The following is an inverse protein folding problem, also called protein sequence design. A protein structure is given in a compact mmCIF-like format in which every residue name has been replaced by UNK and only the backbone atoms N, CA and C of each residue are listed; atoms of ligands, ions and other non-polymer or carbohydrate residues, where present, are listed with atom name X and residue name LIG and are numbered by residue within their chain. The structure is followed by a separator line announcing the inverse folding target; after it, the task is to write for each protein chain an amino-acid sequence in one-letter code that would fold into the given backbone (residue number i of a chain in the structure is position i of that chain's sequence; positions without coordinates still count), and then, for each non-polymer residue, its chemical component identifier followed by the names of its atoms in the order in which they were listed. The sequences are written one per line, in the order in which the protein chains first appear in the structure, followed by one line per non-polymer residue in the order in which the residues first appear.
data_IF_840357994699
#
_entry.id   IF_840357994699
#
_cell.length_a   1.000
_cell.length_b   1.000
_cell.length_c   1.000
_cell.angle_alpha   90.00
_cell.angle_beta   90.00
_cell.angle_gamma   90.00
#
_symmetry.space_group_name_H-M   'P 1'
#
loop_
_entity.id
_entity.type
_entity.pdbx_description
1 polymer ?
#
# COMPACT_ATOMS: atom_id res chain seq x y z
N UNK A 1 -7.24 -6.89 28.08
CA UNK A 1 -7.47 -5.33 27.80
C UNK A 1 -8.27 -5.58 26.56
N UNK A 2 -8.82 -5.06 25.78
CA UNK A 2 -9.26 -5.43 24.28
C UNK A 2 -8.05 -3.89 23.99
N UNK A 3 -7.92 -4.07 23.04
CA UNK A 3 -7.02 -3.20 21.79
C UNK A 3 -7.80 -1.81 21.51
N UNK A 4 -9.06 -1.92 21.51
CA UNK A 4 -9.61 -1.16 21.46
C UNK A 4 -9.87 0.49 22.46
N UNK A 5 -9.79 -0.76 23.60
CA UNK A 5 -9.47 0.21 25.00
C UNK A 5 -7.95 0.66 25.46
N UNK A 6 -7.11 0.01 24.74
CA UNK A 6 -5.66 0.23 24.55
C UNK A 6 -5.83 1.45 23.71
N UNK A 7 -5.95 1.43 23.08
CA UNK A 7 -5.92 2.52 21.64
C UNK A 7 -6.40 3.79 21.98
N UNK A 8 -7.75 3.54 22.84
CA UNK A 8 -8.71 4.73 23.58
C UNK A 8 -8.10 5.75 24.42
N UNK A 9 -7.07 4.69 25.03
CA UNK A 9 -6.35 5.49 26.34
C UNK A 9 -4.91 6.34 25.90
N UNK A 10 -5.04 6.15 24.66
CA UNK A 10 -3.97 7.33 23.63
C UNK A 10 -4.35 8.59 23.34
N UNK A 11 -3.73 9.52 23.61
CA UNK A 11 -4.60 10.87 22.90
C UNK A 11 -4.12 10.66 21.33
N UNK A 12 -4.59 11.31 20.59
CA UNK A 12 -4.64 11.59 19.19
C UNK A 12 -3.23 12.06 18.78
N UNK A 13 -2.82 11.06 18.02
CA UNK A 13 -1.42 11.72 17.37
C UNK A 13 -1.69 12.14 16.07
N UNK A 14 -1.04 13.33 15.64
CA UNK A 14 -1.22 13.83 14.47
C UNK A 14 -0.04 13.27 13.68
N UNK A 15 -0.57 11.93 12.35
CA UNK A 15 0.15 11.22 11.62
C UNK A 15 0.36 10.16 12.43
N UNK A 16 0.76 9.33 11.32
CA UNK A 16 1.47 7.59 11.77
C UNK A 16 3.08 7.43 11.13
N UNK A 17 3.16 6.60 11.89
CA UNK A 17 4.56 5.91 11.54
C UNK A 17 4.50 4.73 10.64
N UNK A 18 3.73 4.51 9.90
CA UNK A 18 3.40 3.32 8.99
C UNK A 18 4.30 2.84 8.44
N UNK A 19 5.29 3.69 8.02
CA UNK A 19 6.20 3.29 6.81
C UNK A 19 7.35 2.19 7.69
N UNK A 20 7.62 2.66 8.71
CA UNK A 20 8.55 2.14 9.57
C UNK A 20 7.37 0.65 10.75
N UNK A 21 6.61 0.90 11.02
CA UNK A 21 5.28 -0.45 11.26
C UNK A 21 5.73 -1.35 10.10
N UNK A 22 5.44 -1.16 8.74
CA UNK A 22 5.41 -1.86 7.52
C UNK A 22 7.12 -2.65 7.68
N UNK A 23 7.52 -1.63 7.53
CA UNK A 23 8.95 -2.31 7.38
C UNK A 23 8.96 -3.24 8.81
N UNK A 24 9.21 -3.15 9.89
CA UNK A 24 9.79 -3.70 10.74
C UNK A 24 8.68 -5.09 10.78
N UNK A 25 7.28 -5.16 10.09
CA UNK A 25 6.06 -6.32 10.20
C UNK A 25 6.93 -7.15 8.86
N UNK A 26 7.73 -6.74 7.97
CA UNK A 26 8.03 -6.88 6.72
C UNK A 26 9.19 -8.08 7.35
N UNK A 27 10.21 -7.13 8.08
CA UNK A 27 11.37 -8.05 8.77
C UNK A 27 10.85 -9.35 9.67
N UNK A 28 10.13 -9.41 9.80
CA UNK A 28 9.59 -10.09 11.52
C UNK A 28 9.00 -11.43 10.17
N UNK A 29 8.50 -11.46 8.94
CA UNK A 29 8.45 -12.36 8.29
C UNK A 29 9.15 -12.78 6.95
N UNK A 30 10.84 -12.43 7.38
CA UNK A 30 12.04 -12.94 6.24
C UNK A 30 12.08 -14.12 6.95
N UNK A 31 12.60 -14.73 5.82
CA UNK A 31 12.89 -16.58 6.13
C UNK A 31 12.07 -16.91 5.43
N UNK A 32 10.36 -16.86 5.99
CA UNK A 32 9.27 -17.73 6.06
C UNK A 32 8.29 -16.71 5.20
N UNK A 33 8.04 -15.61 4.62
CA UNK A 33 7.27 -15.28 3.45
C UNK A 33 6.07 -14.94 4.61
N UNK A 34 4.95 -14.78 3.61
CA UNK A 34 3.38 -14.49 3.98
C UNK A 34 2.89 -13.58 3.58
N UNK A 35 1.89 -12.87 4.53
CA UNK A 35 1.20 -11.11 4.20
C UNK A 35 1.32 -10.72 5.56
N UNK A 36 1.30 -9.27 4.83
CA UNK A 36 0.96 -8.34 5.77
C UNK A 36 -0.51 -7.36 5.41
N UNK A 37 -1.59 -7.80 6.29
CA UNK A 37 -2.49 -6.26 6.27
C UNK A 37 -2.43 -5.05 6.95
N UNK A 38 -2.19 -4.02 6.68
CA UNK A 38 -2.32 -3.03 7.13
C UNK A 38 -3.23 -2.02 6.99
N UNK A 39 -3.76 -1.60 7.97
CA UNK A 39 -4.52 -0.50 8.28
C UNK A 39 -4.24 0.37 8.70
N UNK A 40 -4.90 1.59 7.75
CA UNK A 40 -4.47 3.14 7.94
C UNK A 40 -5.65 3.99 7.78
N UNK A 41 -5.43 5.10 8.74
CA UNK A 41 -6.46 6.44 8.41
C UNK A 41 -5.95 7.64 8.42
N UNK A 42 -4.25 8.03 8.55
CA UNK A 42 -3.68 9.24 8.39
C UNK A 42 -2.24 9.10 7.42
N UNK A 43 -1.74 10.47 7.26
CA UNK A 43 -0.40 10.10 6.65
C UNK A 43 0.52 10.08 7.05
N UNK A 44 1.46 9.17 6.58
CA UNK A 44 2.87 8.77 7.38
C UNK A 44 3.37 10.62 8.20
N UNK A 45 3.61 10.87 9.06
CA UNK A 45 4.79 11.65 9.22
C UNK A 45 5.67 11.34 9.66
N UNK A 46 5.63 10.28 10.61
CA UNK A 46 6.72 10.20 11.38
C UNK A 46 7.28 8.36 10.75
N UNK A 47 8.75 8.43 11.53
CA UNK A 47 9.76 7.50 10.62
C UNK A 47 10.30 7.14 9.68
N UNK A 48 10.20 5.86 8.92
CA UNK A 48 10.60 5.83 7.53
C UNK A 48 9.44 5.88 6.49
N UNK A 49 9.54 6.49 5.30
CA UNK A 49 8.94 6.69 4.30
C UNK A 49 7.88 7.67 4.61
N UNK A 50 8.53 8.79 5.33
CA UNK A 50 7.37 9.95 5.57
C UNK A 50 7.17 10.97 4.60
N UNK A 51 5.48 10.84 4.58
CA UNK A 51 5.02 11.71 3.23
C UNK A 51 4.65 13.28 3.61
N UNK A 52 4.95 14.15 2.80
CA UNK A 52 4.32 15.74 3.18
C UNK A 52 3.28 15.52 2.46
N UNK A 53 1.86 16.62 2.66
CA UNK A 53 1.15 16.95 2.55
C UNK A 53 0.95 17.73 1.31
N UNK A 54 1.20 16.98 0.20
CA UNK A 54 0.79 17.69 -1.45
C UNK A 54 -0.29 18.80 -1.37
N UNK A 55 -1.35 17.87 -0.32
CA UNK A 55 -2.64 18.98 -0.77
C UNK A 55 -2.44 20.62 -0.59
N UNK A 56 -1.77 20.98 0.24
CA UNK A 56 -1.71 22.04 0.63
C UNK A 56 -1.04 23.34 -0.69
N UNK A 57 -0.63 22.59 -1.35
CA UNK A 57 0.56 23.91 -2.18
C UNK A 57 -0.24 23.88 -3.43
N UNK A 58 -1.03 22.87 -4.37
CA UNK A 58 -0.80 23.03 -5.80
C UNK A 58 -2.40 22.96 -5.95
N UNK A 59 -3.29 22.52 -5.31
CA UNK A 59 -4.82 22.51 -6.15
C UNK A 59 -5.49 23.53 -5.77
N UNK A 60 -5.13 24.91 -5.19
CA UNK A 60 -5.65 26.27 -4.84
C UNK A 60 -5.15 26.98 -6.03
N UNK A 61 -4.50 26.69 -7.60
CA UNK A 61 -3.52 27.66 -7.86
C UNK A 61 -3.44 27.08 -9.49
N UNK A 62 -3.82 25.72 -9.83
CA UNK A 62 -3.22 25.36 -11.11
C UNK A 62 -4.13 24.18 -11.42
N UNK A 63 -4.85 24.33 -13.18
CA UNK A 63 -5.77 23.52 -12.96
C UNK A 63 -5.06 23.31 -14.69
N UNK A 64 -4.94 21.78 -15.06
CA UNK A 64 -4.06 21.29 -16.26
C UNK A 64 -3.81 20.14 -16.23
N UNK A 65 -3.53 19.37 -16.97
CA UNK A 65 -2.69 18.02 -17.74
C UNK A 65 -1.63 17.72 -16.28
N UNK A 66 -0.88 18.58 -16.65
CA UNK A 66 0.47 18.49 -16.44
C UNK A 66 0.88 18.28 -14.93
N UNK A 67 -0.26 18.49 -14.26
CA UNK A 67 -0.26 19.24 -12.71
C UNK A 67 -1.13 17.55 -12.51
N UNK A 68 -1.79 17.27 -12.88
CA UNK A 68 -2.66 16.05 -12.43
C UNK A 68 -1.53 14.81 -12.48
N UNK A 69 -0.83 14.86 -13.72
CA UNK A 69 0.50 13.75 -13.94
C UNK A 69 0.82 14.02 -12.73
N UNK A 70 1.69 14.93 -12.33
CA UNK A 70 2.30 15.44 -11.45
C UNK A 70 2.29 14.38 -10.08
N UNK A 71 0.88 14.77 -9.58
CA UNK A 71 0.02 14.60 -8.66
C UNK A 71 -0.24 13.04 -8.56
N UNK A 72 -0.46 11.97 -9.84
CA UNK A 72 -0.01 10.53 -9.89
C UNK A 72 1.28 10.02 -9.61
N UNK A 73 2.25 10.34 -9.80
CA UNK A 73 3.84 10.00 -9.48
C UNK A 73 3.83 10.05 -8.05
N UNK A 74 4.53 9.13 -7.65
CA UNK A 74 5.61 9.07 -6.42
C UNK A 74 5.79 10.03 -5.68
N UNK A 75 6.00 10.69 -4.88
CA UNK A 75 7.15 11.63 -3.94
C UNK A 75 8.52 10.71 -3.70
N UNK A 76 8.19 9.75 -3.45
CA UNK A 76 9.36 8.84 -3.10
C UNK A 76 9.79 7.20 -3.40
N UNK A 77 10.75 6.73 -3.22
CA UNK A 77 10.95 5.18 -3.71
C UNK A 77 10.66 4.45 -2.40
N UNK A 78 11.12 4.67 -1.44
CA UNK A 78 10.59 4.08 0.00
C UNK A 78 9.72 3.04 -0.12
N UNK A 79 8.73 3.22 -0.50
CA UNK A 79 7.36 1.76 -0.53
C UNK A 79 7.86 1.39 -1.86
N UNK A 80 7.71 1.73 -2.90
CA UNK A 80 8.36 0.57 -4.34
C UNK A 80 9.35 -0.26 -3.67
N UNK A 81 10.52 0.41 -3.30
CA UNK A 81 12.09 -0.62 -2.67
C UNK A 81 11.27 -1.45 -1.60
N UNK A 82 10.68 -1.34 -0.76
CA UNK A 82 9.72 -2.10 0.58
C UNK A 82 9.27 -2.93 -0.25
N UNK A 83 8.30 -2.85 -1.39
CA UNK A 83 7.33 -4.05 -1.80
C UNK A 83 8.60 -4.14 -3.12
N UNK A 84 9.37 -4.40 -3.51
CA UNK A 84 10.60 -5.03 -4.16
C UNK A 84 11.25 -6.00 -3.44
N UNK A 85 11.55 -5.05 -1.94
CA UNK A 85 11.84 -6.44 -1.15
C UNK A 85 10.87 -7.26 -0.16
N UNK A 86 10.01 -6.89 -0.35
CA UNK A 86 8.70 -7.63 0.32
C UNK A 86 8.68 -8.95 -0.52
N UNK A 87 8.79 -8.81 -1.95
CA UNK A 87 8.58 -9.84 -3.07
C UNK A 87 9.96 -10.89 -3.01
N UNK A 88 10.90 -10.27 -2.53
CA UNK A 88 12.14 -11.21 -2.65
C UNK A 88 11.73 -12.10 -1.53
N UNK A 89 11.47 -11.69 -0.16
CA UNK A 89 11.36 -12.05 0.74
C UNK A 89 9.86 -12.46 0.88
N UNK A 90 9.22 -13.50 -0.24
CA UNK A 90 7.94 -14.07 -0.37
C UNK A 90 6.83 -13.21 0.43
N UNK A 91 7.23 -11.93 0.83
CA UNK A 91 6.08 -11.63 1.37
C UNK A 91 4.62 -10.42 0.47
N UNK A 92 3.77 -10.58 0.95
CA UNK A 92 2.70 -9.71 0.04
C UNK A 92 1.87 -8.91 1.39
N UNK A 93 1.63 -7.76 0.73
CA UNK A 93 1.56 -6.64 1.57
C UNK A 93 -0.52 -5.82 1.38
N UNK A 94 -0.88 -6.52 1.99
CA UNK A 94 -2.42 -5.66 1.50
C UNK A 94 -2.72 -4.52 2.51
N UNK A 95 -2.73 -2.95 1.65
CA UNK A 95 -3.49 -1.89 2.31
C UNK A 95 -4.59 -1.69 2.48
N UNK A 96 -5.65 -1.20 3.64
CA UNK A 96 -7.07 -0.99 3.67
C UNK A 96 -5.85 0.70 4.43
N UNK A 97 -6.95 1.58 3.55
CA UNK A 97 -6.56 3.28 3.62
C UNK A 97 -8.47 3.66 4.24
N UNK A 98 -8.36 4.25 5.20
CA UNK A 98 -9.67 4.59 5.53
C UNK A 98 -9.12 6.08 6.27
N UNK A 99 -8.84 7.02 5.69
CA UNK A 99 -8.95 8.80 5.93
C UNK A 99 -10.50 9.04 6.38
N UNK A 100 -10.86 9.44 7.67
CA UNK A 100 -11.51 10.31 7.84
C UNK A 100 -11.80 11.49 6.91
N UNK A 101 -12.90 12.40 7.01
CA UNK A 101 -12.91 13.62 6.61
C UNK A 101 -12.44 14.51 6.74
N UNK A 102 -11.54 15.07 7.96
CA UNK A 102 -10.63 16.08 8.04
C UNK A 102 -9.16 15.44 7.53
N UNK A 103 -9.01 14.19 7.40
CA UNK A 103 -7.38 13.87 6.90
C UNK A 103 -7.23 13.14 5.61
N UNK A 104 -8.24 13.93 4.84
CA UNK A 104 -8.21 13.25 3.17
C UNK A 104 -6.84 13.07 2.51
N UNK A 105 -6.06 13.54 2.99
CA UNK A 105 -4.47 13.80 1.87
C UNK A 105 -3.41 12.54 2.44
N UNK A 106 -4.20 11.02 2.45
CA UNK A 106 -3.25 10.36 2.64
C UNK A 106 -1.82 9.81 1.47
N UNK A 107 -1.66 10.81 0.47
CA UNK A 107 -1.09 10.45 -0.89
C UNK A 107 -0.89 8.89 -0.77
N UNK A 108 -1.95 8.54 -1.47
CA UNK A 108 -2.24 7.37 -1.97
C UNK A 108 -1.84 7.10 -3.14
N UNK A 109 -0.94 8.01 -4.40
CA UNK A 109 -0.19 7.43 -5.27
C UNK A 109 1.10 7.15 -5.15
N UNK A 110 1.82 7.50 -3.87
CA UNK A 110 2.85 7.02 -3.50
C UNK A 110 2.98 6.23 -2.46
N UNK A 111 1.68 5.67 -1.24
CA UNK A 111 1.69 4.37 -0.52
C UNK A 111 1.41 3.33 -1.28
N UNK A 112 0.41 3.60 -2.48
CA UNK A 112 0.21 2.23 -2.91
C UNK A 112 1.26 1.64 -4.16
N UNK A 113 2.33 2.22 -4.22
CA UNK A 113 3.20 1.52 -4.24
C UNK A 113 3.92 0.13 -4.04
N UNK A 114 4.04 0.32 -2.73
CA UNK A 114 4.06 -1.08 -2.12
C UNK A 114 3.19 -2.26 -2.31
N UNK A 115 1.95 -2.00 -2.52
CA UNK A 115 1.16 -3.47 -2.93
C UNK A 115 1.39 -4.02 -4.73
N UNK A 116 1.49 -2.82 -5.51
CA UNK A 116 2.00 -2.92 -6.83
C UNK A 116 3.18 -4.16 -7.14
N UNK A 117 3.87 -3.43 -5.87
CA UNK A 117 5.60 -4.41 -5.89
C UNK A 117 5.77 -6.24 -5.04
N UNK A 118 4.55 -5.97 -4.44
CA UNK A 118 4.88 -7.44 -3.92
C UNK A 118 3.45 -8.10 -3.90
N UNK A 119 2.36 -7.98 -5.14
CA UNK A 119 1.35 -8.60 -5.53
C UNK A 119 0.63 -8.75 -4.43
N UNK A 120 0.50 -7.32 -3.37
CA UNK A 120 -0.43 -7.45 -2.56
C UNK A 120 -1.33 -6.54 -3.42
N UNK A 121 -2.92 -5.99 -2.25
CA UNK A 121 -3.83 -5.49 -2.58
C UNK A 121 -3.71 -4.19 -1.93
N UNK A 122 -4.48 -3.25 -2.49
CA UNK A 122 -4.99 -1.47 -1.93
C UNK A 122 -6.92 -1.67 -1.80
N UNK A 123 -6.95 -1.25 -0.72
CA UNK A 123 -8.61 -0.55 -0.75
C UNK A 123 -8.45 0.85 -0.19
N UNK A 124 -9.17 1.42 -0.86
CA UNK A 124 -9.00 3.11 -0.67
C UNK A 124 -10.68 3.40 0.03
N UNK A 125 -10.91 3.92 0.83
CA UNK A 125 -12.21 4.44 1.15
C UNK A 125 -12.17 6.14 2.00
N UNK A 126 -12.28 6.94 0.66
CA UNK A 126 -12.18 8.21 1.04
C UNK A 126 -13.63 8.89 2.24
N UNK A 127 -13.37 9.83 2.95
CA UNK A 127 -13.55 10.32 3.66
C UNK A 127 -14.54 9.59 4.33
N UNK A 128 -13.66 8.11 5.16
CA UNK A 128 -14.92 7.30 5.73
C UNK A 128 -15.39 7.43 7.00
N UNK A 129 -16.49 7.24 7.16
CA UNK A 129 -17.28 7.51 7.89
C UNK A 129 -18.23 6.28 8.51
N UNK A 130 -17.89 5.76 9.89
CA UNK A 130 -17.95 4.26 10.32
C UNK A 130 -19.13 3.79 9.87
N UNK A 131 -20.60 4.47 10.48
CA UNK A 131 -21.76 4.22 10.42
C UNK A 131 -21.96 3.99 8.75
N UNK A 132 -21.56 4.24 7.55
CA UNK A 132 -21.77 3.87 6.38
C UNK A 132 -20.97 3.27 5.64
N UNK A 133 -19.80 3.32 6.07
CA UNK A 133 -18.59 2.84 5.08
C UNK A 133 -17.83 1.26 6.07
N UNK A 134 -18.60 1.31 7.25
CA UNK A 134 -17.42 0.16 8.20
C UNK A 134 -18.59 -1.13 7.77
N UNK A 135 -19.58 -1.58 7.49
CA UNK A 135 -19.75 -3.07 6.91
C UNK A 135 -18.78 -2.99 5.31
N UNK A 136 -19.46 -2.31 4.72
CA UNK A 136 -17.79 -2.38 3.28
C UNK A 136 -16.25 -2.21 3.72
N UNK A 137 -15.66 -1.86 5.16
CA UNK A 137 -14.63 -2.31 4.86
C UNK A 137 -14.66 -3.24 5.48
N UNK A 138 -14.87 -3.83 6.65
CA UNK A 138 -15.17 -5.03 6.99
C UNK A 138 -15.19 -6.38 6.26
N UNK A 139 -16.10 -5.94 5.32
CA UNK A 139 -16.65 -6.98 3.97
C UNK A 139 -14.56 -7.05 3.38
N UNK A 140 -14.28 -6.33 2.81
CA UNK A 140 -12.47 -6.25 2.45
C UNK A 140 -12.14 -6.67 3.25
N UNK A 141 -11.90 -6.44 4.71
CA UNK A 141 -10.96 -6.97 5.75
C UNK A 141 -11.11 -8.61 5.83
N UNK A 142 -12.50 -9.09 5.93
CA UNK A 142 -12.27 -10.37 5.57
C UNK A 142 -12.34 -11.42 4.48
N UNK A 143 -12.28 -10.79 3.41
CA UNK A 143 -11.85 -11.25 1.86
C UNK A 143 -10.32 -10.94 1.96
N UNK A 144 -9.63 -10.13 2.83
CA UNK A 144 -8.50 -10.21 2.51
C UNK A 144 -7.83 -11.20 3.52
N UNK A 145 -8.68 -11.82 4.23
CA UNK A 145 -8.14 -12.81 5.47
C UNK A 145 -8.72 -14.03 5.23
N UNK A 146 -9.57 -14.54 4.47
CA UNK A 146 -10.46 -15.53 3.86
C UNK A 146 -10.33 -15.69 2.90
N UNK A 147 -9.78 -14.98 1.44
CA UNK A 147 -10.03 -15.33 0.53
C UNK A 147 -8.75 -16.52 -0.06
N UNK A 148 -9.28 -17.68 -0.89
CA UNK A 148 -7.72 -18.50 -1.08
C UNK A 148 -6.75 -17.37 -1.88
N UNK A 149 -5.36 -17.70 -1.08
CA UNK A 149 -4.44 -17.26 -1.92
C UNK A 149 -2.82 -18.03 -1.79
N UNK A 150 -2.41 -17.80 -2.93
CA UNK A 150 -1.23 -18.71 -3.05
C UNK A 150 0.35 -17.90 -2.62
N UNK A 151 0.93 -18.37 -1.97
CA UNK A 151 2.27 -17.46 -1.69
C UNK A 151 3.44 -18.45 -2.56
N UNK A 152 4.92 -17.73 -2.38
CA UNK A 152 5.46 -18.27 -3.54
C UNK A 152 5.08 -18.45 -4.99
N UNK A 153 4.40 -17.81 -5.39
CA UNK A 153 3.92 -17.75 -7.04
C UNK A 153 4.58 -17.18 -8.21
N UNK A 154 5.44 -17.89 -9.03
CA UNK A 154 6.06 -17.41 -10.46
C UNK A 154 5.13 -17.66 -11.57
N UNK A 155 4.56 -16.66 -12.32
CA UNK A 155 3.95 -16.95 -13.50
C UNK A 155 4.60 -16.55 -14.48
N UNK A 156 4.85 -17.67 -15.38
CA UNK A 156 5.78 -17.59 -16.79
C UNK A 156 4.76 -18.07 -18.17
N UNK A 157 4.51 -16.83 -18.86
CA UNK A 157 3.55 -16.73 -19.73
C UNK A 157 4.37 -17.39 -21.18
N UNK A 158 3.96 -18.39 -21.93
CA UNK A 158 4.26 -18.80 -23.38
C UNK A 158 4.00 -18.30 -24.07
N UNK A 159 4.41 -18.40 -25.76
CA UNK A 159 3.81 -17.92 -26.42
C UNK A 159 4.17 -18.97 -27.27
N UNK A 160 3.18 -19.29 -28.95
CA UNK A 160 3.48 -19.71 -29.93
C UNK A 160 4.95 -19.50 -31.04
N UNK A 161 5.08 -19.79 -31.98
CA UNK A 161 6.31 -19.28 -32.65
C UNK A 161 5.95 -18.00 -33.11
N UNK A 162 6.82 -17.21 -33.25
CA UNK A 162 6.82 -15.55 -33.80
C UNK A 162 6.16 -14.60 -32.96
N UNK A 163 5.53 -15.15 -31.47
CA UNK A 163 4.76 -14.27 -31.17
C UNK A 163 5.78 -13.98 -29.69
N UNK A 164 5.80 -12.28 -29.35
CA UNK A 164 6.44 -12.30 -28.43
C UNK A 164 5.30 -11.59 -27.27
N UNK A 165 5.83 -11.09 -25.80
CA UNK A 165 5.71 -10.77 -25.15
C UNK A 165 5.88 -9.85 -24.82
N UNK A 166 5.29 -8.59 -24.93
CA UNK A 166 6.06 -7.10 -25.08
C UNK A 166 5.97 -6.37 -23.32
N UNK A 167 5.02 -6.39 -22.64
CA UNK A 167 4.55 -5.86 -21.40
C UNK A 167 3.91 -6.81 -20.41
N UNK A 168 4.13 -6.89 -18.91
CA UNK A 168 3.64 -7.60 -17.98
C UNK A 168 2.93 -5.98 -16.97
N UNK A 169 1.22 -6.14 -17.15
CA UNK A 169 0.55 -5.01 -16.24
C UNK A 169 -0.10 -5.57 -15.17
N UNK A 170 0.24 -5.15 -13.58
CA UNK A 170 -0.88 -5.92 -12.50
C UNK A 170 0.25 -6.06 -11.14
N UNK A 171 0.18 -6.15 -10.32
CA UNK A 171 0.69 -6.21 -8.70
C UNK A 171 1.37 -7.52 -9.11
N UNK A 172 2.89 -7.31 -8.86
CA UNK A 172 3.51 -8.82 -8.95
C UNK A 172 5.26 -8.15 -8.83
N UNK A 173 5.51 -9.01 -7.78
CA UNK A 173 7.30 -8.57 -7.81
C UNK A 173 7.64 -8.64 -9.13
N UNK A 174 8.57 -7.52 -9.57
CA UNK A 174 9.42 -7.90 -10.41
C UNK A 174 10.98 -8.66 -9.73
N UNK A 175 11.09 -10.21 -10.48
CA UNK A 175 11.87 -10.50 -9.68
C UNK A 175 13.77 -9.97 -10.41
N UNK A 176 14.45 -9.70 -9.54
CA UNK A 176 15.79 -9.09 -10.09
C UNK A 176 15.86 -10.14 -10.70
N UNK A 177 16.05 -9.99 -12.40
CA UNK A 177 16.51 -11.32 -13.74
C UNK A 177 18.23 -10.82 -13.03
N UNK A 178 18.46 -11.69 -12.50
CA UNK A 178 20.28 -12.05 -12.53
C UNK A 178 20.60 -11.35 -14.24
N UNK A 179 21.25 -10.77 -14.10
CA UNK A 179 21.71 -10.21 -15.13
C UNK A 179 21.88 -11.38 -16.49
N UNK A 180 21.54 -12.35 -17.56
CA UNK A 180 22.40 -12.86 -18.55
C UNK A 180 22.73 -12.27 -19.25
#
# INVERSE_FOLDING_TARGET
KDIAEILAAYPSANGSCLGSALKSASEVLVDRGGKVIAMNSSVPLHGLGVLNRRLNRVVAKSTGDAVEMEMLQPVDEFYEQLGSFCANELISVDILSAPGTQTLNLDTSTLMRLPVYCGGRNWYFPEFVADADGDSFGKCLVKSVTEIQGFDAVVKVRTSSHMKINHYCGHFGRPLLADE
#
